data_IF_675739205550
#
_entry.id   IF_675739205550
#
_cell.length_a   1.000
_cell.length_b   1.000
_cell.length_c   1.000
_cell.angle_alpha   90.00
_cell.angle_beta   90.00
_cell.angle_gamma   90.00
#
_symmetry.space_group_name_H-M   'P 1'
#
loop_
_entity.id
_entity.type
_entity.pdbx_description
1 polymer ?
#
# COMPACT_ATOMS: atom_id res chain seq x y z
N UNK A 1 -33.32 15.67 -11.47
CA UNK A 1 -32.86 14.33 -10.73
C UNK A 1 -30.84 14.40 -10.10
N UNK A 2 -30.59 14.54 -9.15
CA UNK A 2 -29.38 14.40 -8.67
C UNK A 2 -28.56 13.87 -9.28
N UNK A 3 -27.42 13.58 -10.21
CA UNK A 3 -26.94 13.36 -11.05
C UNK A 3 -25.88 12.52 -10.22
N UNK A 4 -25.99 11.22 -10.23
CA UNK A 4 -25.06 10.37 -9.24
C UNK A 4 -23.33 10.24 -9.76
N UNK A 5 -22.96 11.33 -9.16
CA UNK A 5 -21.36 11.37 -9.41
C UNK A 5 -20.48 10.32 -9.39
N UNK A 6 -20.81 9.67 -7.92
CA UNK A 6 -20.50 8.27 -7.96
C UNK A 6 -21.63 6.71 -8.48
N UNK A 7 -20.95 6.42 -9.34
CA UNK A 7 -21.82 4.78 -9.41
C UNK A 7 -20.78 3.99 -9.19
N UNK A 8 -21.35 2.75 -8.36
CA UNK A 8 -20.84 1.37 -8.77
C UNK A 8 -20.49 0.64 -9.91
N UNK A 9 -18.94 0.37 -10.63
CA UNK A 9 -19.08 -0.39 -11.61
C UNK A 9 -18.95 -1.59 -11.47
N UNK A 10 -18.34 -2.88 -12.26
CA UNK A 10 -18.61 -3.95 -12.07
C UNK A 10 -17.78 -4.70 -10.75
N UNK A 11 -16.17 -3.85 -11.30
CA UNK A 11 -15.01 -4.65 -10.28
C UNK A 11 -15.11 -3.32 -8.90
N UNK A 12 -15.71 -2.08 -9.33
CA UNK A 12 -14.75 -1.14 -8.16
C UNK A 12 -16.78 -0.95 -7.86
N UNK A 13 -16.40 -0.83 -6.18
CA UNK A 13 -17.92 -0.77 -6.24
C UNK A 13 -17.47 0.31 -4.64
N UNK A 14 -18.36 1.45 -4.41
CA UNK A 14 -18.59 2.28 -3.59
C UNK A 14 -18.56 1.68 -2.11
N UNK A 15 -17.63 2.12 -1.81
CA UNK A 15 -17.71 1.82 0.10
C UNK A 15 -18.12 2.81 0.85
N UNK A 16 -19.12 3.08 1.36
CA UNK A 16 -19.55 4.14 2.22
C UNK A 16 -20.27 3.94 3.67
N UNK A 17 -19.58 5.03 4.79
CA UNK A 17 -19.96 4.62 5.89
C UNK A 17 -21.87 5.18 6.13
N UNK A 18 -22.30 4.01 6.85
CA UNK A 18 -23.76 4.63 7.06
C UNK A 18 -24.02 4.69 8.41
N UNK A 19 -24.53 6.20 8.88
CA UNK A 19 -24.99 6.64 10.05
C UNK A 19 -26.24 6.19 10.65
N UNK A 20 -26.33 6.28 12.06
CA UNK A 20 -27.31 5.63 12.85
C UNK A 20 -29.04 5.96 12.56
N UNK A 21 -29.05 7.21 12.08
CA UNK A 21 -29.40 8.08 11.22
C UNK A 21 -30.01 7.93 9.78
N UNK A 22 -29.63 7.11 9.20
CA UNK A 22 -29.26 6.81 8.16
C UNK A 22 -28.65 7.57 7.28
N UNK A 23 -28.23 8.52 7.33
CA UNK A 23 -26.94 9.57 6.54
C UNK A 23 -25.43 8.32 5.96
N UNK A 24 -25.20 8.85 5.20
CA UNK A 24 -24.29 8.17 3.90
C UNK A 24 -23.07 8.74 3.65
N UNK A 25 -21.86 8.11 3.72
CA UNK A 25 -20.53 8.98 3.78
C UNK A 25 -19.76 8.39 3.15
N UNK A 26 -18.98 8.82 1.67
CA UNK A 26 -18.21 7.92 0.93
C UNK A 26 -16.82 7.76 1.64
N UNK A 27 -16.63 6.59 1.66
CA UNK A 27 -15.25 6.02 2.23
C UNK A 27 -13.90 5.80 1.48
N UNK A 28 -14.66 5.07 0.41
CA UNK A 28 -13.77 4.62 -0.76
C UNK A 28 -14.12 3.82 -1.27
N UNK A 29 -13.29 3.22 -2.69
CA UNK A 29 -13.33 2.49 -3.63
C UNK A 29 -13.24 1.16 -3.05
N UNK A 30 -13.76 -0.06 -3.32
CA UNK A 30 -13.84 -1.39 -3.19
C UNK A 30 -13.21 -2.42 -4.69
N UNK A 31 -12.26 -2.71 -4.75
CA UNK A 31 -11.48 -3.71 -5.26
C UNK A 31 -12.26 -4.87 -5.26
N UNK A 32 -12.85 -5.24 -5.74
CA UNK A 32 -13.82 -6.69 -5.52
C UNK A 32 -12.39 -8.04 -6.33
N UNK A 33 -11.93 -7.87 -7.08
CA UNK A 33 -11.18 -8.77 -7.79
C UNK A 33 -9.70 -9.00 -7.22
N UNK A 34 -9.55 -7.71 -6.02
CA UNK A 34 -8.82 -7.50 -5.08
C UNK A 34 -8.83 -7.84 -3.87
N UNK A 35 -10.30 -7.80 -3.28
CA UNK A 35 -10.21 -7.48 -2.22
C UNK A 35 -9.69 -6.36 -1.05
N UNK A 36 -9.97 -5.59 -1.56
CA UNK A 36 -8.86 -4.52 -1.39
C UNK A 36 -9.75 -3.27 -1.35
N UNK A 37 -9.50 -2.29 -0.29
CA UNK A 37 -10.28 -0.83 -0.42
C UNK A 37 -9.31 -0.13 -1.19
N UNK A 38 -9.49 1.06 -1.87
CA UNK A 38 -8.59 1.75 -2.54
C UNK A 38 -9.05 3.18 -3.18
N UNK A 39 -8.11 3.80 -3.39
CA UNK A 39 -8.34 5.25 -3.25
C UNK A 39 -7.80 5.45 -5.04
N UNK A 40 -8.15 6.55 -6.13
CA UNK A 40 -7.50 7.13 -6.45
C UNK A 40 -6.43 7.92 -6.72
N UNK A 41 -4.62 7.32 -6.83
CA UNK A 41 -3.81 8.26 -6.10
C UNK A 41 -3.11 7.62 -7.67
N UNK A 42 -1.67 8.59 -7.84
CA UNK A 42 -0.77 8.73 -8.51
C UNK A 42 0.31 7.53 -8.38
N UNK A 43 0.44 6.35 -9.64
CA UNK A 43 1.27 5.20 -9.46
C UNK A 43 2.69 5.94 -10.43
N UNK A 44 3.50 4.96 -10.10
CA UNK A 44 5.01 5.41 -10.24
C UNK A 44 4.77 5.39 -11.75
N UNK A 45 4.01 5.06 -12.62
CA UNK A 45 4.29 4.97 -13.64
C UNK A 45 3.69 6.48 -14.41
N UNK A 46 3.04 7.47 -13.71
CA UNK A 46 2.39 8.30 -14.14
C UNK A 46 1.09 8.13 -13.69
N UNK A 47 0.17 6.80 -14.14
CA UNK A 47 -1.22 7.02 -14.41
C UNK A 47 -1.82 6.81 -13.06
N UNK A 48 -3.13 7.95 -13.42
CA UNK A 48 -4.21 7.74 -11.71
C UNK A 48 -4.52 6.47 -12.15
N UNK A 49 -4.97 5.39 -10.76
CA UNK A 49 -5.03 4.29 -11.11
C UNK A 49 -6.14 4.03 -8.86
N UNK A 50 -6.55 2.92 -8.92
CA UNK A 50 -7.08 3.02 -7.60
C UNK A 50 -5.72 2.22 -6.67
N UNK A 51 -5.56 2.81 -5.72
CA UNK A 51 -4.17 2.00 -5.30
C UNK A 51 -4.65 1.37 -3.51
N UNK A 52 -4.35 0.64 -3.03
CA UNK A 52 -4.65 0.28 -2.06
C UNK A 52 -4.44 1.43 -1.15
N UNK A 53 -5.61 1.56 -0.29
CA UNK A 53 -5.68 2.16 1.15
C UNK A 53 -4.69 1.34 2.19
N UNK A 54 -3.55 2.06 2.30
CA UNK A 54 -2.91 1.11 3.73
C UNK A 54 -3.61 1.16 5.43
N UNK A 55 -4.70 0.75 4.93
CA UNK A 55 -5.36 0.16 6.66
C UNK A 55 -5.22 -1.37 6.56
N UNK A 56 -4.65 -2.18 7.25
CA UNK A 56 -3.32 -1.60 8.11
C UNK A 56 -2.22 -0.72 7.38
N UNK A 57 -1.57 0.24 7.65
CA UNK A 57 -0.50 0.67 7.19
C UNK A 57 0.38 -0.38 6.40
N UNK A 58 0.52 0.29 5.82
CA UNK A 58 1.45 -0.84 4.14
C UNK A 58 3.12 -0.85 4.88
N UNK A 59 3.51 -1.78 4.47
CA UNK A 59 4.86 -1.63 5.63
C UNK A 59 6.02 -1.06 4.36
N UNK A 60 6.89 -0.12 5.11
CA UNK A 60 8.07 0.64 4.69
C UNK A 60 8.74 -0.46 3.75
N UNK A 61 9.34 -0.52 2.67
CA UNK A 61 9.55 -1.38 1.97
C UNK A 61 11.03 -0.65 1.15
N UNK A 62 11.81 0.47 1.95
CA UNK A 62 12.97 1.06 1.27
C UNK A 62 14.04 0.91 2.18
N UNK A 63 13.79 0.92 3.61
CA UNK A 63 14.48 1.03 5.02
C UNK A 63 15.31 -0.06 4.99
N UNK A 64 15.24 -0.96 5.22
CA UNK A 64 15.45 -2.74 6.06
C UNK A 64 15.96 -3.33 5.06
N UNK A 65 16.85 -4.38 5.44
CA UNK A 65 17.61 -5.42 4.89
C UNK A 65 17.19 -6.53 5.54
N UNK A 66 17.71 -7.49 4.98
CA UNK A 66 18.07 -8.84 6.04
C UNK A 66 19.14 -9.58 6.20
N UNK A 67 20.28 -8.52 5.70
CA UNK A 67 22.10 -8.70 5.71
C UNK A 67 22.42 -7.74 5.84
N UNK A 68 23.95 -7.88 6.36
CA UNK A 68 25.02 -6.40 6.33
C UNK A 68 25.65 -6.44 4.73
N UNK A 69 25.00 -7.32 3.61
CA UNK A 69 24.92 -6.89 2.67
C UNK A 69 24.15 -5.42 1.83
N UNK A 70 23.04 -5.35 2.69
CA UNK A 70 21.86 -4.40 2.30
C UNK A 70 21.41 -4.31 0.91
N UNK A 71 21.15 -5.77 0.53
CA UNK A 71 20.88 -6.44 -0.67
C UNK A 71 19.46 -6.78 -1.53
N UNK A 72 18.94 -7.52 -0.07
CA UNK A 72 17.77 -7.52 -0.03
C UNK A 72 16.43 -7.03 0.74
N UNK A 73 15.78 -6.47 0.26
CA UNK A 73 15.06 -5.59 1.14
C UNK A 73 13.80 -6.14 1.97
N UNK A 74 13.51 -5.56 3.10
CA UNK A 74 12.53 -5.39 4.28
C UNK A 74 11.64 -4.65 4.54
N UNK A 75 10.46 -5.32 4.52
CA UNK A 75 9.38 -4.20 4.57
C UNK A 75 8.81 -4.30 6.02
N UNK A 76 8.98 -2.86 6.81
CA UNK A 76 8.98 -2.83 8.13
C UNK A 76 7.10 -2.46 8.43
N UNK A 77 6.59 -2.84 9.12
CA UNK A 77 5.11 -3.25 9.66
C UNK A 77 5.20 -2.26 11.12
N UNK A 78 3.97 -1.80 11.45
CA UNK A 78 3.77 -1.74 12.93
C UNK A 78 2.82 -3.25 13.31
N UNK A 79 3.47 -4.18 14.14
CA UNK A 79 2.90 -5.23 14.84
C UNK A 79 1.48 -5.26 15.03
N UNK A 80 0.53 -5.13 14.67
CA UNK A 80 -0.90 -5.70 14.57
C UNK A 80 -1.57 -7.54 14.30
N UNK A 81 -2.41 -7.33 14.46
CA UNK A 81 -2.90 -8.87 14.58
C UNK A 81 -3.31 -9.05 13.49
N UNK A 82 -3.12 -8.78 11.98
CA UNK A 82 -3.49 -8.40 10.76
C UNK A 82 -2.23 -7.94 10.08
N UNK A 83 -2.14 -8.80 9.19
CA UNK A 83 -0.34 -8.41 8.54
C UNK A 83 -0.93 -7.64 7.42
N UNK A 84 0.03 -6.65 7.04
CA UNK A 84 -0.20 -6.13 5.90
C UNK A 84 -0.14 -7.00 4.74
N UNK A 85 -0.78 -6.32 3.54
CA UNK A 85 -0.76 -7.09 2.04
C UNK A 85 0.44 -7.06 0.95
N UNK A 86 0.45 -5.87 1.19
CA UNK A 86 1.50 -5.37 0.24
C UNK A 86 2.66 -4.13 1.23
N UNK A 87 4.20 -4.24 0.66
CA UNK A 87 4.76 -3.19 0.94
C UNK A 87 4.79 -2.15 0.13
N UNK A 88 5.21 -0.88 0.74
CA UNK A 88 5.07 -0.04 -0.23
C UNK A 88 6.30 0.83 0.05
N UNK A 89 6.77 0.81 -1.61
CA UNK A 89 8.04 2.05 -1.85
C UNK A 89 7.37 3.59 -2.58
N UNK A 90 8.33 4.42 -1.89
CA UNK A 90 8.04 5.96 -3.05
C UNK A 90 9.14 5.96 -4.22
N UNK A 91 8.31 6.15 -5.24
CA UNK A 91 9.78 6.94 -6.51
C UNK A 91 10.27 8.31 -5.84
N UNK A 92 11.01 9.09 -6.43
CA UNK A 92 11.83 10.25 -6.02
C UNK A 92 10.63 11.69 -6.02
N UNK A 93 9.23 11.13 -6.73
CA UNK A 93 8.41 12.15 -7.06
C UNK A 93 7.36 12.08 -6.15
N UNK A 94 7.24 11.11 -5.07
CA UNK A 94 6.55 10.58 -4.00
C UNK A 94 5.35 9.88 -4.50
N UNK A 95 5.55 9.39 -5.82
CA UNK A 95 4.29 8.03 -6.44
C UNK A 95 4.65 6.79 -5.64
N UNK A 96 3.60 6.02 -5.46
CA UNK A 96 3.58 4.82 -4.38
C UNK A 96 3.97 3.33 -5.86
N UNK A 97 4.67 3.02 -5.10
CA UNK A 97 4.84 1.26 -5.64
C UNK A 97 4.61 0.33 -4.58
N UNK A 98 3.73 -0.55 -4.76
CA UNK A 98 3.46 -1.64 -3.95
C UNK A 98 4.41 -2.85 -4.43
N UNK A 99 4.83 -3.36 -3.21
CA UNK A 99 5.41 -5.00 -3.54
C UNK A 99 4.57 -5.97 -2.79
N UNK A 100 4.40 -6.76 -3.37
CA UNK A 100 4.35 -8.65 -2.19
C UNK A 100 4.79 -8.59 -1.36
N UNK A 101 4.53 -9.25 -0.46
CA UNK A 101 5.43 -9.30 0.62
C UNK A 101 5.31 -10.79 1.61
N UNK A 102 6.60 -11.37 1.90
CA UNK A 102 6.47 -12.62 2.16
C UNK A 102 6.20 -13.19 3.82
N UNK A 103 6.73 -13.93 4.26
CA UNK A 103 6.00 -13.99 5.76
C UNK A 103 7.23 -13.29 6.68
N UNK A 104 6.53 -13.36 7.54
CA UNK A 104 7.39 -12.67 8.63
C UNK A 104 8.61 -12.85 9.08
N UNK A 105 9.71 -12.07 8.65
CA UNK A 105 10.89 -12.81 8.90
C UNK A 105 11.76 -12.72 10.56
N UNK A 106 12.29 -14.17 10.38
CA UNK A 106 12.47 -14.12 12.07
C UNK A 106 14.38 -14.04 11.66
N UNK A 107 15.52 -13.65 11.05
CA UNK A 107 16.37 -13.05 10.94
C UNK A 107 16.52 -11.74 11.13
N UNK A 108 18.17 -11.43 11.24
CA UNK A 108 18.36 -10.08 11.77
C UNK A 108 18.14 -8.92 10.66
N UNK A 109 17.81 -7.96 10.88
CA UNK A 109 17.48 -6.69 10.34
C UNK A 109 18.36 -5.49 10.06
N UNK A 110 18.84 -5.20 8.72
CA UNK A 110 19.83 -3.97 8.55
C UNK A 110 19.09 -2.56 8.39
N UNK A 111 19.70 -1.65 8.26
CA UNK A 111 19.31 -0.55 7.96
C UNK A 111 20.30 0.09 7.32
N UNK A 112 20.12 0.69 6.00
CA UNK A 112 20.67 1.15 5.21
C UNK A 112 21.27 3.08 5.53
N UNK A 113 22.50 3.60 5.76
CA UNK A 113 22.68 4.78 5.58
C UNK A 113 23.67 5.26 5.54
N UNK A 114 23.61 5.64 4.00
CA UNK A 114 24.99 5.99 3.13
C UNK A 114 25.66 4.60 2.30
N UNK A 115 26.50 4.65 2.73
CA UNK A 115 27.00 3.34 2.20
C UNK A 115 27.35 2.32 3.44
N UNK A 116 26.97 2.67 4.27
CA UNK A 116 26.83 1.61 5.99
C UNK A 116 25.91 0.97 6.14
N UNK A 117 25.78 0.03 6.23
CA UNK A 117 24.81 -1.30 6.42
C UNK A 117 24.90 -1.55 8.41
N UNK A 118 24.15 -0.75 8.86
CA UNK A 118 24.13 -1.47 10.61
C UNK A 118 23.03 -2.02 11.31
N UNK A 119 23.19 -3.09 11.72
CA UNK A 119 22.34 -3.75 12.49
C UNK A 119 21.46 -3.14 13.25
N UNK A 120 20.34 -3.17 12.93
CA UNK A 120 19.07 -2.55 13.97
C UNK A 120 17.99 -4.19 14.10
N UNK A 121 18.29 -5.02 14.28
CA UNK A 121 17.46 -6.18 14.96
C UNK A 121 16.82 -5.91 16.50
N UNK A 122 17.23 -4.83 17.13
CA UNK A 122 16.46 -4.05 17.99
C UNK A 122 15.07 -4.00 17.95
N UNK A 123 14.62 -3.21 16.93
CA UNK A 123 13.23 -3.00 16.37
C UNK A 123 12.50 -3.83 16.04
N UNK A 124 12.39 -5.09 16.06
CA UNK A 124 11.93 -6.34 16.32
C UNK A 124 11.04 -6.83 17.46
N UNK A 125 11.64 -5.51 18.68
CA UNK A 125 10.51 -5.76 19.77
C UNK A 125 9.76 -5.13 19.14
N UNK A 126 9.12 -4.01 18.49
CA UNK A 126 7.92 -3.56 18.44
C UNK A 126 7.88 -3.48 16.94
N UNK A 127 8.40 -3.88 15.82
CA UNK A 127 7.77 -3.74 14.83
C UNK A 127 7.90 -5.15 14.02
N UNK A 128 7.39 -5.77 13.01
CA UNK A 128 7.32 -7.15 12.14
C UNK A 128 8.34 -6.71 10.98
N UNK A 129 8.92 -7.84 10.06
CA UNK A 129 9.33 -7.49 8.88
C UNK A 129 9.21 -8.50 8.13
N UNK A 130 9.11 -7.96 6.54
CA UNK A 130 8.62 -9.23 5.32
C UNK A 130 9.87 -8.69 4.46
N UNK A 131 9.69 -10.01 3.68
CA UNK A 131 10.82 -10.43 2.65
C UNK A 131 10.07 -9.49 1.74
N UNK A 132 10.57 -8.46 1.02
CA UNK A 132 9.99 -7.48 -0.32
C UNK A 132 10.13 -8.54 -1.35
N UNK A 133 9.04 -8.80 -2.09
CA UNK A 133 9.19 -9.50 -3.20
C UNK A 133 8.82 -8.42 -5.03
N UNK A 134 8.72 -9.10 -5.73
CA UNK A 134 8.10 -8.40 -6.91
C UNK A 134 7.60 -7.23 -6.37
N UNK A 135 7.53 -6.17 -7.68
CA UNK A 135 6.66 -5.19 -7.70
C UNK A 135 5.57 -5.60 -8.57
N UNK A 136 4.30 -5.09 -8.01
CA UNK A 136 3.10 -5.13 -8.26
C UNK A 136 2.51 -4.69 -9.73
N UNK A 137 2.50 -5.00 -10.73
CA UNK A 137 2.53 -4.11 -12.22
C UNK A 137 1.70 -3.29 -11.63
N UNK A 138 1.64 -1.87 -12.15
CA UNK A 138 0.57 -0.59 -12.35
C UNK A 138 -0.85 -1.48 -13.20
N UNK A 139 -0.36 -2.23 -14.31
CA UNK A 139 -1.55 -2.75 -14.60
C UNK A 139 -2.96 -3.16 -14.01
N UNK A 140 -2.33 -4.03 -13.01
CA UNK A 140 -3.49 -4.35 -11.78
C UNK A 140 -3.99 -3.95 -10.92
N UNK A 141 -3.73 -2.64 -10.90
CA UNK A 141 -4.92 -1.55 -10.87
C UNK A 141 -5.68 -1.14 -11.51
N UNK A 142 -6.66 -0.86 -11.20
CA UNK A 142 -7.92 -0.19 -12.17
C UNK A 142 -7.84 1.42 -12.31
N UNK A 143 -7.15 1.29 -13.54
CA UNK A 143 -6.75 2.78 -14.14
C UNK A 143 -8.23 3.95 -13.77
N UNK A 144 -8.22 5.17 -13.68
CA UNK A 144 -8.99 6.19 -14.25
C UNK A 144 -8.40 7.56 -15.27
N UNK A 145 -9.41 7.59 -15.60
CA UNK A 145 -9.17 9.21 -16.15
C UNK A 145 -9.41 10.72 -15.56
N UNK A 146 -8.78 11.53 -15.33
CA UNK A 146 -9.38 12.80 -14.64
C UNK A 146 -10.31 13.63 -16.17
N UNK A 147 -11.56 14.07 -15.41
CA UNK A 147 -12.23 15.19 -16.14
C UNK A 147 -12.84 16.33 -15.52
N UNK A 148 -12.83 17.77 -15.86
CA UNK A 148 -13.29 18.42 -15.32
C UNK A 148 -14.83 18.91 -15.82
N UNK A 149 -16.00 19.07 -15.14
CA UNK A 149 -17.06 19.67 -15.61
C UNK A 149 -16.77 20.72 -16.57
N UNK A 150 -17.36 21.17 -17.83
CA UNK A 150 -17.19 22.84 -18.33
C UNK A 150 -17.66 23.39 -16.90
#
# INVERSE_FOLDING_TARGET
>A
MADTWYASGSRLKIRYLEGADGSKQFSAWFDTARNDECTFARHADGSVRCLPLTNPPAANAQTYFDSSACTSRLALAQRTPTSPKYGVAYDPVGARMFHVIGGLHSGAVWSKNGANCTDTSTLKATYDFYPVGAEVEAAEFVGATARTEP
#
